data_IF_494983148463
#
_entry.id   IF_494983148463
#
_cell.length_a   1.000
_cell.length_b   1.000
_cell.length_c   1.000
_cell.angle_alpha   90.00
_cell.angle_beta   90.00
_cell.angle_gamma   90.00
#
_symmetry.space_group_name_H-M   'P 1'
#
loop_
_entity.id
_entity.type
_entity.pdbx_description
1 polymer ?
#
# COMPACT_ATOMS: atom_id res chain seq x y z
N UNK A 1 -64.58 12.70 -2.05
CA UNK A 1 -63.75 11.76 -1.16
C UNK A 1 -62.38 11.66 -2.01
N UNK A 2 -61.06 12.89 -1.99
CA UNK A 2 -60.12 12.81 -1.08
C UNK A 2 -59.85 11.64 -0.46
N UNK A 3 -58.16 11.23 -1.01
CA UNK A 3 -57.31 12.17 -0.27
C UNK A 3 -56.28 10.57 -0.30
N UNK A 4 -55.14 10.04 0.01
CA UNK A 4 -53.72 10.66 0.53
C UNK A 4 -52.47 10.10 -0.72
N UNK A 5 -51.65 10.71 -1.01
CA UNK A 5 -50.85 10.25 -1.46
C UNK A 5 -49.47 9.92 -0.52
N UNK A 6 -48.06 9.33 -0.96
CA UNK A 6 -46.87 9.24 -0.26
C UNK A 6 -45.75 8.03 0.34
N UNK A 7 -45.18 7.77 0.06
CA UNK A 7 -43.90 6.88 0.92
C UNK A 7 -43.98 5.53 0.89
N UNK A 8 -43.08 4.80 0.23
CA UNK A 8 -41.24 5.18 0.45
C UNK A 8 -40.65 4.56 -0.80
N UNK A 9 -39.89 5.25 -1.65
CA UNK A 9 -38.74 5.39 -2.00
C UNK A 9 -37.89 4.92 -0.96
N UNK A 10 -37.37 4.19 -1.36
CA UNK A 10 -36.49 3.31 -0.83
C UNK A 10 -34.83 3.94 -1.90
N UNK A 11 -34.41 4.75 -2.91
CA UNK A 11 -33.21 4.65 -3.12
C UNK A 11 -32.00 4.40 -1.59
N UNK A 12 -30.84 3.87 -2.89
CA UNK A 12 -29.77 4.11 -2.08
C UNK A 12 -29.50 3.39 -0.84
N UNK A 13 -29.30 1.88 -1.07
CA UNK A 13 -27.68 1.19 -0.54
C UNK A 13 -26.81 1.39 -1.59
N UNK A 14 -25.43 2.65 -1.24
CA UNK A 14 -24.69 3.22 -2.03
C UNK A 14 -24.01 1.94 -2.85
N UNK A 15 -24.15 2.03 -3.80
CA UNK A 15 -23.13 1.22 -5.04
C UNK A 15 -21.90 1.66 -4.61
N UNK A 16 -21.00 1.82 -3.09
CA UNK A 16 -19.79 2.80 -2.73
C UNK A 16 -18.70 2.19 -3.86
N UNK A 17 -18.95 1.11 -4.74
CA UNK A 17 -17.42 1.05 -5.66
C UNK A 17 -16.74 2.31 -5.62
N UNK A 18 -15.73 2.29 -4.39
CA UNK A 18 -14.59 3.28 -4.98
C UNK A 18 -13.72 2.69 -6.28
N UNK A 19 -14.21 3.59 -7.62
CA UNK A 19 -13.98 3.48 -8.97
C UNK A 19 -12.26 3.63 -8.65
N UNK A 20 -11.15 2.66 -8.49
CA UNK A 20 -9.98 2.70 -8.94
C UNK A 20 -9.17 1.36 -10.09
N UNK A 21 -9.05 1.73 -10.81
CA UNK A 21 -8.29 0.79 -11.77
C UNK A 21 -7.35 0.03 -11.30
N UNK A 22 -7.11 -0.80 -10.98
CA UNK A 22 -6.15 -1.91 -10.46
C UNK A 22 -4.88 -1.53 -11.94
N UNK A 23 -3.62 -1.80 -11.38
CA UNK A 23 -2.42 -1.76 -12.40
C UNK A 23 -2.75 -3.19 -13.20
N UNK A 24 -2.86 -2.94 -14.86
CA UNK A 24 -3.34 -3.89 -15.80
C UNK A 24 -2.47 -5.34 -15.24
N UNK A 25 -1.00 -5.25 -15.07
CA UNK A 25 -0.03 -6.39 -14.64
C UNK A 25 -0.42 -7.04 -13.29
N UNK A 26 -1.04 -6.38 -12.35
CA UNK A 26 -1.59 -6.41 -11.08
C UNK A 26 -3.31 -7.02 -10.80
N UNK A 27 -3.82 -7.32 -12.11
CA UNK A 27 -5.48 -7.24 -12.47
C UNK A 27 -5.93 -8.53 -11.27
N UNK A 28 -5.17 -9.31 -11.18
CA UNK A 28 -5.31 -10.88 -10.19
C UNK A 28 -5.43 -10.42 -8.74
N UNK A 29 -4.89 -9.42 -8.56
CA UNK A 29 -5.23 -8.70 -6.92
C UNK A 29 -6.10 -7.89 -6.75
N UNK A 30 -7.32 -7.82 -6.01
CA UNK A 30 -8.42 -6.87 -5.91
C UNK A 30 -7.46 -4.92 -5.75
N UNK A 31 -7.84 -4.39 -6.06
CA UNK A 31 -7.58 -3.31 -5.55
C UNK A 31 -7.85 -2.37 -4.55
N UNK A 32 -8.71 -2.64 -3.48
CA UNK A 32 -8.83 -2.85 -1.83
C UNK A 32 -8.97 -3.69 -1.58
N UNK A 33 -8.91 -3.86 -0.22
CA UNK A 33 -8.77 -5.12 0.65
C UNK A 33 -9.53 -4.88 1.74
N UNK A 34 -10.79 -4.61 2.36
CA UNK A 34 -12.40 -4.53 3.95
C UNK A 34 -10.93 -5.32 5.23
N UNK A 35 -11.10 -4.35 6.14
CA UNK A 35 -10.35 -4.36 7.24
C UNK A 35 -11.45 -4.12 8.07
N UNK A 36 -12.30 -4.43 9.02
CA UNK A 36 -13.45 -3.83 9.92
C UNK A 36 -14.01 -3.01 9.34
N UNK A 37 -14.39 -2.88 8.04
CA UNK A 37 -15.63 -1.73 7.63
C UNK A 37 -14.85 -1.07 6.84
N UNK A 38 -13.68 -0.89 7.08
CA UNK A 38 -12.81 0.26 6.28
C UNK A 38 -12.14 -0.71 4.54
N UNK A 39 -12.25 0.29 3.81
CA UNK A 39 -11.42 -0.43 2.75
C UNK A 39 -10.18 0.54 2.72
N UNK A 40 -8.92 -0.42 3.09
CA UNK A 40 -7.33 -0.05 2.44
C UNK A 40 -7.33 -0.43 1.21
N UNK A 41 -6.24 0.73 0.78
CA UNK A 41 -5.32 -0.19 -0.31
C UNK A 41 -4.17 -1.37 -0.60
N UNK A 42 -4.66 -2.38 -1.36
CA UNK A 42 -4.32 -3.38 -1.42
C UNK A 42 -2.44 -3.21 -1.00
N UNK A 43 -1.99 -2.29 -1.97
CA UNK A 43 -0.20 -2.22 -2.00
C UNK A 43 -0.32 -1.25 -1.13
N UNK A 44 -0.81 -0.41 0.15
CA UNK A 44 -0.62 -0.18 1.37
C UNK A 44 -0.39 -1.27 2.31
N UNK A 45 -1.37 -2.34 2.09
CA UNK A 45 -0.95 -3.45 3.29
C UNK A 45 0.22 -4.40 2.69
N UNK A 46 0.04 -4.62 1.30
CA UNK A 46 1.37 -5.44 0.85
C UNK A 46 2.98 -4.65 1.39
N UNK A 47 2.93 -3.55 1.63
CA UNK A 47 3.80 -2.70 2.25
C UNK A 47 4.06 -2.52 3.15
N UNK A 48 2.98 -2.94 4.40
CA UNK A 48 2.72 -2.87 5.66
C UNK A 48 3.24 -4.20 5.96
N UNK A 49 2.95 -5.46 5.60
CA UNK A 49 3.10 -6.99 5.89
C UNK A 49 4.60 -6.81 5.08
N UNK A 50 5.33 -6.23 4.30
CA UNK A 50 6.75 -6.11 4.08
C UNK A 50 7.71 -5.79 4.72
N UNK A 51 6.93 -4.20 5.54
CA UNK A 51 7.77 -3.74 6.76
C UNK A 51 7.77 -4.53 7.82
N UNK A 52 6.38 -5.23 8.46
CA UNK A 52 7.01 -6.12 9.53
C UNK A 52 7.87 -7.79 8.91
N UNK A 53 7.72 -7.80 8.18
CA UNK A 53 8.51 -9.20 7.58
C UNK A 53 9.90 -8.73 7.70
N UNK A 54 10.40 -7.13 7.33
CA UNK A 54 11.71 -6.40 7.02
C UNK A 54 12.22 -6.51 8.67
N UNK A 55 11.36 -5.82 9.75
CA UNK A 55 11.90 -5.60 10.64
C UNK A 55 11.61 -6.61 11.74
N UNK A 56 11.03 -8.10 11.40
CA UNK A 56 11.32 -9.71 11.87
C UNK A 56 12.75 -9.80 11.40
N UNK A 57 12.74 -10.19 10.19
CA UNK A 57 13.80 -10.34 9.59
C UNK A 57 14.92 -9.67 9.87
N UNK A 58 15.59 -8.41 10.02
CA UNK A 58 16.43 -7.39 10.53
C UNK A 58 16.73 -8.16 11.65
N UNK A 59 15.41 -8.19 12.82
CA UNK A 59 15.99 -8.50 14.40
C UNK A 59 16.37 -10.03 14.08
N UNK A 60 16.26 -11.14 13.35
CA UNK A 60 16.60 -12.41 13.57
C UNK A 60 18.05 -12.35 12.73
N UNK A 61 18.43 -11.49 11.73
CA UNK A 61 19.66 -11.53 11.18
C UNK A 61 20.96 -10.73 11.98
N UNK A 62 20.03 -9.78 13.13
CA UNK A 62 21.04 -9.77 14.01
C UNK A 62 21.78 -10.72 14.90
N UNK A 63 21.05 -11.64 15.27
CA UNK A 63 21.09 -13.25 15.98
C UNK A 63 21.80 -14.28 15.10
N UNK A 64 21.36 -14.58 13.76
CA UNK A 64 22.41 -15.11 12.72
C UNK A 64 23.26 -14.52 12.17
N UNK A 65 23.89 -13.55 11.82
CA UNK A 65 24.80 -12.87 10.92
C UNK A 65 26.17 -13.99 11.90
N UNK A 66 26.46 -14.47 10.80
CA UNK A 66 28.38 -14.86 10.75
C UNK A 66 29.09 -14.19 9.65
N UNK A 67 30.66 -14.05 9.49
CA UNK A 67 31.26 -13.51 8.36
C UNK A 67 30.67 -14.55 7.13
N UNK A 68 30.30 -15.98 7.27
CA UNK A 68 29.84 -16.70 6.35
C UNK A 68 28.58 -16.41 5.56
N UNK A 69 27.85 -15.65 6.07
CA UNK A 69 26.56 -15.35 5.49
C UNK A 69 25.96 -14.09 5.53
N UNK A 70 26.86 -13.27 6.31
CA UNK A 70 26.92 -11.80 5.93
C UNK A 70 26.37 -11.07 4.79
N UNK A 71 27.20 -11.67 3.42
CA UNK A 71 26.57 -10.83 2.42
C UNK A 71 25.17 -11.25 1.85
N UNK A 72 25.16 -12.58 2.13
CA UNK A 72 23.75 -12.83 1.48
C UNK A 72 22.53 -12.13 2.48
N UNK A 73 22.72 -12.33 3.74
CA UNK A 73 21.60 -11.37 4.29
C UNK A 73 21.91 -10.01 4.20
N UNK A 74 22.66 -9.30 4.08
CA UNK A 74 22.61 -7.36 3.89
C UNK A 74 21.92 -7.79 2.45
N UNK A 75 22.36 -8.53 1.01
CA UNK A 75 21.72 -8.78 -0.12
C UNK A 75 19.86 -8.81 -0.21
N UNK A 76 19.45 -9.82 1.13
CA UNK A 76 18.11 -10.31 1.19
C UNK A 76 17.60 -9.05 2.20
N UNK A 77 18.18 -8.38 3.03
CA UNK A 77 17.42 -7.01 3.79
C UNK A 77 17.46 -6.04 2.60
N UNK A 78 18.67 -5.80 1.64
CA UNK A 78 18.51 -4.93 0.38
C UNK A 78 17.33 -5.13 -0.05
N UNK A 79 17.04 -6.68 -0.86
CA UNK A 79 16.03 -6.88 -1.56
C UNK A 79 14.26 -6.27 -0.65
N UNK A 80 14.31 -6.66 0.42
CA UNK A 80 13.02 -6.89 0.99
C UNK A 80 12.93 -5.02 0.95
N UNK A 81 13.94 -4.38 1.42
CA UNK A 81 13.59 -2.39 1.16
C UNK A 81 13.13 -2.33 0.18
N UNK A 82 13.79 -2.79 -1.19
CA UNK A 82 13.22 -2.45 -2.96
C UNK A 82 11.64 -2.61 -2.67
N UNK A 83 10.94 -4.23 -2.23
CA UNK A 83 10.12 -3.98 -2.03
C UNK A 83 9.33 -3.36 -1.32
N UNK A 84 9.58 -2.89 -0.20
CA UNK A 84 8.45 -2.14 0.66
C UNK A 84 8.67 -0.67 -0.14
N UNK A 85 9.74 -0.29 -0.68
CA UNK A 85 9.79 0.77 -1.30
C UNK A 85 8.78 1.03 -2.64
N UNK A 86 9.08 -0.09 -3.54
CA UNK A 86 7.87 -0.09 -4.52
C UNK A 86 6.83 -0.44 -4.25
N UNK A 87 6.10 -1.17 -3.62
CA UNK A 87 5.13 -1.71 -3.50
C UNK A 87 4.16 0.00 -2.41
N UNK A 88 4.68 0.70 -1.32
CA UNK A 88 4.47 1.75 -1.12
C UNK A 88 4.48 2.78 -2.32
N UNK A 89 5.56 2.73 -3.10
CA UNK A 89 5.37 4.06 -4.48
C UNK A 89 4.09 3.60 -5.24
N UNK A 90 4.16 2.60 -5.38
CA UNK A 90 2.73 1.87 -6.01
C UNK A 90 1.47 2.24 -5.38
N UNK A 91 1.21 1.91 -4.05
CA UNK A 91 0.12 2.39 -2.81
C UNK A 91 0.03 3.97 -3.39
N UNK A 92 1.21 4.97 -3.02
CA UNK A 92 0.90 6.22 -2.88
C UNK A 92 0.71 6.61 -4.06
N UNK A 93 1.01 5.76 -5.20
CA UNK A 93 0.56 6.78 -7.06
C UNK A 93 -0.83 6.19 -7.34
N UNK A 94 -1.33 5.17 -6.54
CA UNK A 94 -2.41 4.78 -7.39
C UNK A 94 -3.89 5.32 -6.11
N UNK A 95 -3.56 5.59 -4.72
CA UNK A 95 -4.13 6.36 -3.84
C UNK A 95 -4.47 7.92 -4.67
N UNK A 96 -3.14 8.42 -5.22
CA UNK A 96 -2.65 9.62 -5.73
C UNK A 96 -4.18 9.70 -7.21
N UNK A 97 -3.74 8.91 -8.26
CA UNK A 97 -5.10 8.60 -8.96
C UNK A 97 -6.20 8.24 -8.39
N UNK A 98 -6.72 7.40 -7.61
CA UNK A 98 -7.78 7.89 -7.30
C UNK A 98 -8.71 9.11 -6.25
N UNK A 99 -7.80 9.54 -5.66
CA UNK A 99 -7.68 10.99 -5.32
C UNK A 99 -8.61 11.90 -6.15
N UNK A 100 -7.27 11.92 -7.46
CA UNK A 100 -7.91 12.72 -8.29
C UNK A 100 -8.91 12.55 -9.12
N UNK A 101 -9.16 11.72 -9.46
CA UNK A 101 -10.42 10.94 -9.91
C UNK A 101 -11.76 11.53 -9.35
N UNK A 102 -11.53 11.28 -7.72
CA UNK A 102 -12.69 11.68 -7.43
C UNK A 102 -12.75 12.70 -7.29
N UNK A 103 -12.00 14.11 -7.07
CA UNK A 103 -12.11 15.50 -7.24
C UNK A 103 -12.23 16.09 -8.70
N UNK A 104 -11.80 15.59 -9.80
CA UNK A 104 -12.82 15.43 -11.06
C UNK A 104 -13.79 15.37 -11.14
N UNK A 105 -14.71 13.74 -10.31
CA UNK A 105 -16.18 13.75 -10.79
C UNK A 105 -16.93 14.45 -9.36
N UNK A 106 -16.28 15.50 -8.21
CA UNK A 106 -17.27 16.33 -7.68
C UNK A 106 -17.29 15.12 -6.47
N UNK A 107 -16.78 14.24 -6.04
CA UNK A 107 -16.97 13.32 -4.82
C UNK A 107 -15.42 13.93 -4.08
N UNK A 108 -16.17 13.64 -2.62
CA UNK A 108 -15.31 14.29 -1.58
C UNK A 108 -14.16 12.90 -1.45
N UNK A 109 -12.71 13.21 -1.86
CA UNK A 109 -11.93 12.44 -1.98
C UNK A 109 -11.48 12.01 -0.66
N UNK A 110 -12.29 12.18 0.42
CA UNK A 110 -11.97 11.50 2.01
C UNK A 110 -13.19 10.14 1.88
N UNK A 111 -14.56 10.20 0.86
CA UNK A 111 -15.50 9.14 1.28
C UNK A 111 -14.84 8.37 -0.04
N UNK A 112 -14.68 8.86 -1.21
CA UNK A 112 -14.29 8.21 -2.68
C UNK A 112 -13.11 7.19 -2.30
N UNK A 113 -12.09 7.86 -2.02
CA UNK A 113 -10.58 7.21 -1.77
C UNK A 113 -10.33 6.02 -0.95
N UNK A 114 -9.68 4.71 -0.96
CA UNK A 114 -8.94 4.12 -0.03
C UNK A 114 -8.34 4.45 1.01
N UNK A 115 -8.40 4.14 2.15
CA UNK A 115 -7.41 4.20 3.15
C UNK A 115 -6.20 3.92 3.28
N UNK A 116 -4.81 4.50 3.86
CA UNK A 116 -3.68 4.17 3.73
C UNK A 116 -2.69 5.16 3.28
N UNK A 117 -3.12 6.24 2.16
CA UNK A 117 -2.60 7.95 2.10
C UNK A 117 -1.16 8.19 2.71
N UNK A 118 -1.40 8.19 3.85
CA UNK A 118 -0.32 8.64 4.82
C UNK A 118 0.80 7.24 5.22
N UNK A 119 0.16 6.32 5.34
CA UNK A 119 0.70 5.35 5.61
C UNK A 119 1.64 4.99 4.19
N UNK A 120 0.96 4.88 3.24
CA UNK A 120 2.09 5.14 1.96
C UNK A 120 3.38 5.77 1.63
N UNK A 121 3.29 6.83 1.85
CA UNK A 121 3.64 7.69 2.20
C UNK A 121 5.26 7.73 2.69
N UNK A 122 4.44 7.71 4.15
CA UNK A 122 5.68 7.18 5.23
C UNK A 122 6.65 5.48 5.16
N UNK A 123 5.98 4.64 4.23
CA UNK A 123 6.30 3.30 4.06
C UNK A 123 7.40 3.61 2.93
N UNK A 124 7.16 4.35 2.23
CA UNK A 124 7.71 5.09 1.07
C UNK A 124 9.10 5.57 1.09
N UNK A 125 9.14 6.42 2.32
CA UNK A 125 10.39 7.06 2.82
C UNK A 125 11.33 6.26 3.60
N UNK A 126 10.41 5.08 4.29
CA UNK A 126 11.36 4.44 5.45
C UNK A 126 12.13 3.53 4.51
N UNK A 127 11.48 2.32 3.33
CA UNK A 127 12.07 1.82 1.90
C UNK A 127 12.77 2.64 1.49
N UNK A 128 12.61 3.81 0.83
CA UNK A 128 13.80 4.59 0.29
C UNK A 128 15.02 4.62 1.26
N UNK A 129 14.59 5.09 2.55
CA UNK A 129 15.95 5.59 2.82
C UNK A 129 16.93 3.91 3.59
N UNK A 130 15.98 2.90 3.72
CA UNK A 130 16.58 1.45 3.87
C UNK A 130 17.34 0.96 2.85
N UNK A 131 16.75 1.16 1.57
CA UNK A 131 17.32 1.19 -0.18
C UNK A 131 18.64 1.95 -0.22
N UNK A 132 18.73 3.43 0.43
CA UNK A 132 19.86 3.61 0.58
C UNK A 132 21.15 3.37 1.54
N UNK A 133 20.55 2.83 2.37
CA UNK A 133 21.52 2.51 3.61
C UNK A 133 21.92 0.96 2.56
N UNK A 134 21.12 0.03 2.54
CA UNK A 134 21.43 -1.27 2.40
C UNK A 134 22.09 -1.49 1.06
N UNK A 135 21.71 -0.65 -0.15
CA UNK A 135 22.30 -0.41 -1.30
C UNK A 135 23.70 -0.01 -1.63
N UNK A 136 23.93 0.88 -0.25
CA UNK A 136 25.25 1.37 -0.11
C UNK A 136 26.43 -0.30 -0.38
N UNK A 137 26.03 -0.65 1.04
CA UNK A 137 26.63 -1.87 1.76
C UNK A 137 26.36 -2.99 0.37
N UNK A 138 25.32 -3.09 -0.65
CA UNK A 138 25.78 -4.51 -1.40
C UNK A 138 26.19 -3.90 -2.36
N UNK A 139 26.25 -2.26 -2.99
CA UNK A 139 27.78 -2.20 -3.78
C UNK A 139 29.27 -2.09 -3.31
N UNK A 140 29.82 -1.87 -2.17
CA UNK A 140 30.79 -2.26 -1.62
C UNK A 140 31.11 -3.61 -1.31
N UNK A 141 30.55 -4.63 -1.77
CA UNK A 141 30.79 -6.11 -1.37
C UNK A 141 30.76 -6.30 -3.09
N UNK A 142 30.52 -5.58 -4.03
CA UNK A 142 30.41 -5.97 -5.73
C UNK A 142 31.88 -5.42 -6.11
N UNK A 143 32.45 -4.17 -5.85
CA UNK A 143 33.33 -3.52 -6.14
C UNK A 143 34.82 -4.14 -5.65
#
# INVERSE_FOLDING_TARGET
MSAYYNGSNNPSGPSNRKTGEQYLWASFLPYTVEFRGDQWCTWTIIALWSAVAYGVFNAFAGAIMTFDNMGLIIFLVFLLSVVICGSAALATFQLYKSRSEAYHSGLDPKTAAPRGWVLSIILTLIGALSVLTWGAAVLTMMG
#
